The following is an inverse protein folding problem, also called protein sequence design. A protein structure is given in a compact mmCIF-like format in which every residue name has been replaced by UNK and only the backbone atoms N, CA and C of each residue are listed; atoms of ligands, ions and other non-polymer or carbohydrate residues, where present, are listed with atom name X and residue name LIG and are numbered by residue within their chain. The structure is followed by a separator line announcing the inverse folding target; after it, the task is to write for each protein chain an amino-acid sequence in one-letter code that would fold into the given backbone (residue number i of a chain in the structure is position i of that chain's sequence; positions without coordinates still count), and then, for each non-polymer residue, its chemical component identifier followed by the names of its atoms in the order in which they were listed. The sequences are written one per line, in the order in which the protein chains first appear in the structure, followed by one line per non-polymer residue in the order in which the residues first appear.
data_IF_172195594611
#
_entry.id   IF_172195594611
#
_cell.length_a   1.000
_cell.length_b   1.000
_cell.length_c   1.000
_cell.angle_alpha   90.00
_cell.angle_beta   90.00
_cell.angle_gamma   90.00
#
_symmetry.space_group_name_H-M   'P 1'
#
loop_
_entity.id
_entity.type
_entity.pdbx_description
1 polymer ?
#
# COMPACT_ATOMS: atom_id res chain seq x y z
N UNK A 1 11.99 0.25 19.33
CA UNK A 1 14.03 -0.17 20.88
C UNK A 1 14.68 -0.53 19.14
N UNK A 2 15.70 0.40 19.26
CA UNK A 2 16.92 -0.32 18.55
C UNK A 2 17.90 -0.95 19.84
N UNK A 3 18.90 -1.86 18.92
CA UNK A 3 19.46 -3.07 18.99
C UNK A 3 20.51 -3.60 18.50
N UNK A 4 21.27 -3.92 19.27
CA UNK A 4 22.11 -4.37 18.27
C UNK A 4 22.50 -5.57 17.03
N UNK A 5 21.21 -6.06 17.90
CA UNK A 5 20.43 -7.50 16.79
C UNK A 5 19.43 -7.90 17.67
N UNK A 6 18.81 -8.69 17.06
CA UNK A 6 17.72 -9.41 17.18
C UNK A 6 17.06 -9.94 18.59
N UNK A 7 18.39 -10.87 18.57
CA UNK A 7 18.17 -11.67 20.02
C UNK A 7 18.55 -10.15 21.07
N UNK A 8 18.96 -9.55 20.94
CA UNK A 8 19.47 -8.20 22.09
C UNK A 8 18.07 -7.45 22.24
N UNK A 9 17.59 -7.43 21.22
CA UNK A 9 16.10 -6.39 20.77
C UNK A 9 15.13 -7.04 21.98
N UNK A 10 14.90 -8.36 21.86
CA UNK A 10 14.15 -9.48 22.24
C UNK A 10 14.91 -9.88 23.93
N UNK A 11 15.33 -9.51 23.97
CA UNK A 11 16.20 -9.80 25.50
C UNK A 11 16.01 -8.41 26.39
N UNK A 12 15.99 -7.38 25.79
CA UNK A 12 16.04 -6.05 26.89
C UNK A 12 14.48 -5.79 26.79
N UNK A 13 13.72 -6.16 25.90
CA UNK A 13 12.18 -6.15 25.95
C UNK A 13 11.72 -7.10 26.87
N UNK A 14 12.10 -8.40 27.11
CA UNK A 14 11.62 -9.79 27.83
C UNK A 14 12.13 -9.23 29.58
N UNK A 15 13.44 -8.31 29.78
CA UNK A 15 14.30 -8.44 30.92
C UNK A 15 14.15 -7.08 31.54
N UNK A 16 14.12 -6.24 30.87
CA UNK A 16 13.75 -5.09 31.29
C UNK A 16 12.21 -4.63 31.51
N UNK A 17 11.11 -4.94 30.96
CA UNK A 17 9.80 -4.73 30.17
C UNK A 17 8.59 -5.33 30.66
N UNK A 18 9.44 -6.78 30.99
CA UNK A 18 8.82 -7.94 31.71
C UNK A 18 7.16 -8.56 30.18
N UNK A 19 8.12 -8.43 29.10
CA UNK A 19 7.00 -8.97 28.23
C UNK A 19 7.44 -10.59 27.74
N UNK A 20 6.69 -11.24 27.22
CA UNK A 20 6.66 -12.84 27.17
C UNK A 20 7.09 -12.84 26.04
N UNK A 21 8.01 -13.97 26.29
CA UNK A 21 9.17 -14.13 24.84
C UNK A 21 8.64 -14.26 23.48
N UNK A 22 6.94 -15.25 23.61
CA UNK A 22 6.45 -15.39 22.81
C UNK A 22 5.49 -14.71 22.06
N UNK A 23 5.21 -13.20 22.72
CA UNK A 23 4.79 -12.47 22.31
C UNK A 23 5.58 -11.27 21.16
N UNK A 24 7.18 -11.42 21.62
CA UNK A 24 8.11 -10.48 21.17
C UNK A 24 8.57 -10.92 19.68
N UNK A 25 8.57 -9.52 18.84
CA UNK A 25 9.05 -9.70 17.18
C UNK A 25 10.00 -9.07 17.30
N UNK A 26 11.22 -8.78 16.78
CA UNK A 26 12.09 -7.82 16.58
C UNK A 26 12.72 -8.11 15.00
N UNK A 27 12.22 -6.92 14.14
CA UNK A 27 12.82 -6.78 12.96
C UNK A 27 13.80 -5.94 12.32
N UNK A 28 14.83 -6.56 11.76
CA UNK A 28 15.98 -5.73 11.46
C UNK A 28 15.96 -4.28 10.37
N UNK A 29 15.92 -3.42 11.14
CA UNK A 29 15.61 -2.19 10.02
C UNK A 29 16.77 -1.59 9.47
N UNK A 30 17.76 -0.97 10.54
CA UNK A 30 19.34 -0.79 9.90
C UNK A 30 20.29 -1.06 10.91
N UNK A 31 21.41 -1.62 10.70
CA UNK A 31 22.51 -1.56 11.46
C UNK A 31 23.11 -0.61 11.83
N UNK A 32 23.46 -0.30 13.24
CA UNK A 32 24.04 0.42 13.90
C UNK A 32 25.84 0.20 13.66
N UNK A 33 26.44 1.30 12.96
CA UNK A 33 27.73 1.41 12.95
C UNK A 33 28.58 1.16 14.28
N UNK A 34 29.89 0.69 14.12
CA UNK A 34 30.41 0.67 15.56
C UNK A 34 30.72 2.01 16.16
N UNK A 35 31.14 2.75 15.33
CA UNK A 35 31.94 4.30 15.07
C UNK A 35 30.78 4.65 16.34
N UNK A 36 29.08 4.62 16.27
CA UNK A 36 28.70 5.17 17.01
C UNK A 36 28.46 4.57 18.69
N UNK A 37 28.86 3.41 18.92
CA UNK A 37 29.64 3.06 20.41
C UNK A 37 30.53 4.12 21.14
N UNK A 38 31.20 4.69 20.29
CA UNK A 38 32.40 5.34 20.74
C UNK A 38 31.10 6.64 21.00
N UNK A 39 30.89 7.23 20.51
CA UNK A 39 29.65 8.23 20.57
C UNK A 39 28.44 7.89 21.87
N UNK A 40 28.20 6.85 21.51
CA UNK A 40 27.35 6.51 23.07
C UNK A 40 28.04 6.19 24.03
N UNK A 41 29.16 6.05 24.35
CA UNK A 41 30.49 5.87 25.70
C UNK A 41 30.59 7.27 25.88
N UNK A 42 31.05 7.96 25.21
CA UNK A 42 31.73 9.60 25.00
C UNK A 42 30.38 10.66 25.95
N UNK A 43 29.10 10.31 25.17
CA UNK A 43 27.91 10.40 26.28
C UNK A 43 27.52 10.13 27.55
N UNK A 44 27.71 8.72 27.84
CA UNK A 44 27.65 8.12 29.07
C UNK A 44 28.37 8.47 29.93
N UNK A 45 29.93 8.85 29.33
CA UNK A 45 30.94 8.81 30.41
C UNK A 45 30.72 10.76 30.94
N UNK A 46 29.98 11.64 29.80
CA UNK A 46 29.69 13.05 30.34
C UNK A 46 28.43 13.23 31.13
N UNK A 47 27.38 12.06 31.02
CA UNK A 47 26.64 12.01 31.59
C UNK A 47 26.54 11.60 33.89
N UNK A 48 27.76 10.24 33.38
CA UNK A 48 28.64 9.79 34.57
C UNK A 48 29.58 10.96 35.23
N UNK A 49 29.97 11.57 34.95
CA UNK A 49 30.40 12.59 35.41
C UNK A 49 29.50 13.75 36.50
N UNK A 50 28.19 13.83 36.29
CA UNK A 50 27.37 14.36 36.77
C UNK A 50 26.61 13.33 37.77
N UNK A 51 26.13 12.24 37.10
CA UNK A 51 25.08 11.70 37.62
C UNK A 51 25.42 10.35 38.25
N UNK A 52 26.65 9.85 38.15
CA UNK A 52 27.00 8.50 38.95
C UNK A 52 28.43 8.72 39.15
N UNK A 53 29.53 9.40 39.51
CA UNK A 53 31.18 10.04 39.61
C UNK A 53 31.83 8.26 39.91
N UNK A 54 31.17 7.48 40.34
CA UNK A 54 31.67 6.55 41.00
C UNK A 54 31.92 5.64 40.08
N UNK A 55 31.23 6.09 38.91
CA UNK A 55 31.37 4.50 37.28
C UNK A 55 32.57 5.26 36.86
N UNK A 56 32.97 6.28 36.79
CA UNK A 56 33.91 6.85 35.49
C UNK A 56 35.40 6.30 35.15
N UNK A 57 35.60 6.02 36.67
CA UNK A 57 36.76 5.62 36.29
C UNK A 57 36.95 4.10 35.63
N UNK A 58 35.56 2.95 35.42
CA UNK A 58 35.45 1.70 34.88
C UNK A 58 35.25 2.38 33.65
N UNK A 59 34.43 3.15 33.29
CA UNK A 59 34.28 3.37 31.65
C UNK A 59 35.70 4.08 30.93
N UNK A 60 36.54 4.95 31.91
CA UNK A 60 37.42 4.95 31.33
C UNK A 60 38.95 4.26 31.17
N UNK A 61 38.37 3.15 31.94
CA UNK A 61 39.31 2.15 31.73
C UNK A 61 38.77 1.13 30.80
N UNK A 62 37.77 0.77 30.21
CA UNK A 62 36.79 0.40 29.11
C UNK A 62 36.47 -0.84 29.74
N UNK A 63 36.06 -0.69 31.14
CA UNK A 63 35.61 -2.06 32.05
C UNK A 63 34.07 -1.98 31.82
N UNK A 64 33.54 -1.00 31.47
CA UNK A 64 32.11 -0.35 31.79
C UNK A 64 32.02 0.63 30.26
N UNK A 65 31.31 -0.21 29.74
CA UNK A 65 30.66 0.53 28.09
C UNK A 65 29.23 0.49 28.63
N UNK A 66 29.11 1.29 27.16
CA UNK A 66 27.04 2.06 27.27
C UNK A 66 27.05 1.91 25.54
N UNK A 67 26.30 1.12 25.33
CA UNK A 67 25.51 0.75 24.02
C UNK A 67 24.24 2.30 24.07
N UNK A 68 24.17 2.62 22.88
CA UNK A 68 22.89 3.45 22.87
C UNK A 68 21.62 2.73 22.87
N UNK A 69 21.25 3.16 23.76
CA UNK A 69 19.75 2.24 24.60
C UNK A 69 18.69 2.85 24.12
N UNK A 70 17.42 2.30 23.80
CA UNK A 70 16.34 2.53 22.91
C UNK A 70 16.68 3.77 22.19
N UNK A 71 15.63 4.14 21.37
CA UNK A 71 15.59 5.06 20.20
C UNK A 71 15.87 6.73 20.58
N UNK A 72 16.96 6.85 21.01
CA UNK A 72 17.07 8.46 21.72
C UNK A 72 17.05 9.05 20.42
N UNK A 73 16.85 10.40 20.13
CA UNK A 73 16.37 10.93 19.13
C UNK A 73 17.90 11.66 18.28
N UNK A 74 18.77 11.37 19.33
CA UNK A 74 20.61 11.67 18.89
C UNK A 74 20.58 10.30 17.86
N UNK A 75 20.81 9.21 18.36
CA UNK A 75 20.89 7.79 17.56
C UNK A 75 20.20 7.98 16.19
N UNK A 76 18.62 8.41 16.27
CA UNK A 76 18.08 7.97 15.07
C UNK A 76 18.69 9.33 13.81
N UNK A 77 18.90 10.20 14.29
CA UNK A 77 19.35 10.95 13.69
C UNK A 77 20.92 10.89 12.74
N UNK A 78 21.56 10.05 13.96
CA UNK A 78 22.94 10.04 13.23
C UNK A 78 22.87 8.90 12.36
N UNK A 79 22.11 7.83 12.82
CA UNK A 79 21.14 6.53 11.34
C UNK A 79 20.94 7.12 10.26
N UNK A 80 20.78 8.61 10.17
CA UNK A 80 19.79 9.09 8.80
C UNK A 80 18.70 8.97 9.13
N UNK A 81 17.68 9.16 10.25
CA UNK A 81 16.65 9.13 10.58
C UNK A 81 15.52 10.92 9.96
N UNK A 82 14.77 11.23 9.76
CA UNK A 82 13.85 12.01 9.55
C UNK A 82 12.97 12.47 10.29
N UNK A 83 11.96 13.38 10.57
CA UNK A 83 10.91 13.39 11.29
C UNK A 83 9.94 14.31 10.19
N UNK A 84 8.80 14.09 10.50
CA UNK A 84 7.90 15.51 10.62
C UNK A 84 6.73 15.23 11.17
N UNK A 85 5.86 16.02 11.14
CA UNK A 85 3.96 16.15 11.59
C UNK A 85 3.64 15.69 10.23
N UNK A 86 2.42 14.87 10.19
CA UNK A 86 2.03 14.45 8.78
C UNK A 86 0.61 14.39 9.67
N UNK A 87 -0.70 14.64 9.09
CA UNK A 87 -2.33 14.74 9.35
C UNK A 87 -2.62 14.25 10.90
N UNK A 88 -1.78 15.29 11.12
CA UNK A 88 -1.73 15.39 13.06
C UNK A 88 -0.98 14.59 14.09
N UNK A 89 -0.16 13.07 13.30
CA UNK A 89 0.93 12.48 13.95
C UNK A 89 2.51 12.95 14.01
N UNK A 90 3.27 12.70 15.07
CA UNK A 90 4.49 12.72 14.67
C UNK A 90 5.08 11.55 14.07
N UNK A 91 6.12 11.76 12.70
CA UNK A 91 6.28 10.48 12.29
C UNK A 91 7.93 10.58 11.87
N UNK A 92 8.56 9.34 12.47
CA UNK A 92 10.33 9.33 12.15
C UNK A 92 10.24 8.27 10.56
N UNK A 93 11.23 8.40 10.03
CA UNK A 93 11.72 7.72 8.98
C UNK A 93 12.67 7.34 9.14
N UNK A 94 13.01 5.84 9.09
CA UNK A 94 14.58 5.16 8.88
C UNK A 94 14.56 4.34 8.21
N UNK A 95 15.74 4.27 7.29
CA UNK A 95 16.00 3.25 6.44
C UNK A 95 14.58 2.79 5.33
N UNK A 96 13.59 3.70 4.95
CA UNK A 96 12.12 2.86 4.51
C UNK A 96 10.69 2.50 4.97
N UNK A 97 11.09 3.12 6.09
CA UNK A 97 10.26 2.52 7.56
C UNK A 97 9.90 3.66 8.27
N UNK A 98 8.33 3.84 8.29
CA UNK A 98 8.05 4.92 8.85
C UNK A 98 7.18 4.49 10.40
N UNK A 99 7.40 5.20 11.19
CA UNK A 99 6.68 4.92 13.02
C UNK A 99 6.23 6.11 12.70
N UNK A 100 4.99 6.22 12.95
CA UNK A 100 4.06 6.73 13.77
C UNK A 100 3.38 6.59 14.95
N UNK A 101 2.90 7.40 15.92
CA UNK A 101 1.85 7.30 16.74
C UNK A 101 0.80 8.33 17.04
N UNK A 102 -0.55 7.63 16.51
CA UNK A 102 -2.04 8.47 16.11
C UNK A 102 -2.43 9.16 17.76
N UNK A 103 -3.22 9.89 17.41
CA UNK A 103 -3.98 10.68 18.79
C UNK A 103 -4.48 9.95 20.27
N UNK A 104 -4.38 8.48 19.67
CA UNK A 104 -4.73 7.32 20.79
C UNK A 104 -3.70 7.01 21.42
N UNK A 105 -2.78 7.13 21.05
CA UNK A 105 -1.27 6.94 21.81
C UNK A 105 -0.88 4.93 20.41
N UNK A 106 -1.60 5.10 19.90
CA UNK A 106 -1.40 3.58 19.19
C UNK A 106 0.15 3.96 17.97
N UNK A 107 0.60 2.71 18.64
CA UNK A 107 2.27 3.18 17.38
C UNK A 107 1.67 2.10 16.18
N UNK A 108 2.14 2.94 15.14
CA UNK A 108 2.07 1.81 13.85
C UNK A 108 3.30 2.16 13.08
N UNK A 109 3.30 1.10 11.94
CA UNK A 109 4.79 1.01 11.34
C UNK A 109 3.94 0.71 9.66
N UNK A 110 5.03 1.54 9.18
CA UNK A 110 4.89 1.02 7.54
C UNK A 110 5.84 1.25 6.72
N UNK A 111 6.28 0.68 5.67
CA UNK A 111 6.86 0.86 4.57
C UNK A 111 6.81 1.61 3.49
N UNK A 112 7.85 2.33 2.93
CA UNK A 112 7.46 3.38 1.85
C UNK A 112 8.81 3.40 1.12
N UNK A 113 8.57 4.26 -0.13
CA UNK A 113 9.19 3.72 -1.19
C UNK A 113 10.59 2.68 -1.36
N UNK A 114 11.69 2.60 -2.16
CA UNK A 114 12.31 1.42 -2.88
C UNK A 114 11.88 -0.02 -1.62
N UNK A 115 11.52 0.44 -0.69
CA UNK A 115 11.87 -1.14 0.74
C UNK A 115 10.14 -1.19 0.84
N UNK A 116 9.33 -0.43 0.55
CA UNK A 116 8.00 -0.78 0.13
C UNK A 116 8.04 -1.65 -1.07
N UNK A 117 8.38 -1.32 -2.45
CA UNK A 117 8.33 -1.86 -3.89
C UNK A 117 8.92 -3.05 -3.61
N UNK A 118 10.57 -3.56 -3.42
CA UNK A 118 11.03 -4.67 -3.11
C UNK A 118 10.17 -5.45 -2.10
N UNK A 119 9.21 -4.86 -0.96
CA UNK A 119 8.36 -5.81 -0.25
C UNK A 119 7.35 -6.82 -0.85
N UNK A 120 7.01 -5.90 -1.88
CA UNK A 120 5.51 -5.73 -3.08
C UNK A 120 6.07 -6.82 -4.43
N UNK A 121 7.06 -6.89 -4.43
CA UNK A 121 8.12 -7.03 -6.16
C UNK A 121 9.77 -7.77 -5.38
N UNK A 122 9.82 -9.08 -4.63
CA UNK A 122 11.01 -9.32 -4.33
C UNK A 122 11.64 -9.99 -5.35
N UNK A 123 11.57 -9.92 -6.66
CA UNK A 123 12.35 -10.28 -7.96
C UNK A 123 13.05 -8.98 -8.38
N UNK A 124 12.44 -7.44 -8.34
CA UNK A 124 12.80 -6.42 -8.47
C UNK A 124 14.59 -6.22 -8.01
N UNK A 125 15.62 -6.03 -8.85
CA UNK A 125 16.73 -6.06 -8.31
C UNK A 125 17.40 -5.08 -7.11
N UNK A 126 17.45 -5.67 -6.24
CA UNK A 126 18.11 -4.94 -5.40
C UNK A 126 19.42 -4.10 -5.49
N UNK A 127 19.04 -3.07 -6.65
CA UNK A 127 20.29 -2.11 -6.77
C UNK A 127 20.53 -0.63 -5.88
N UNK A 128 21.99 -0.42 -5.47
CA UNK A 128 21.99 0.36 -4.93
C UNK A 128 21.12 1.48 -5.04
N UNK A 129 20.30 1.86 -3.65
CA UNK A 129 19.26 3.24 -3.89
C UNK A 129 19.34 4.29 -5.04
N UNK A 130 18.27 4.34 -5.54
CA UNK A 130 18.31 5.51 -6.51
C UNK A 130 18.92 6.46 -5.76
N UNK A 131 19.96 6.98 -6.84
CA UNK A 131 20.55 8.02 -5.99
C UNK A 131 19.50 9.21 -5.99
N UNK A 132 18.96 9.22 -5.00
CA UNK A 132 16.84 10.18 -5.50
C UNK A 132 17.49 11.11 -5.00
N UNK A 133 18.57 12.09 -4.94
CA UNK A 133 19.09 13.22 -5.60
C UNK A 133 19.57 13.67 -7.00
N UNK A 134 19.65 12.44 -7.87
CA UNK A 134 19.99 12.31 -9.57
C UNK A 134 19.00 11.76 -10.20
N UNK A 135 17.86 10.84 -9.62
CA UNK A 135 16.64 10.61 -10.60
C UNK A 135 15.96 11.35 -10.67
N UNK A 136 14.95 11.88 -11.55
CA UNK A 136 14.03 12.68 -11.95
C UNK A 136 12.72 11.74 -11.20
N UNK A 137 12.66 11.64 -9.85
CA UNK A 137 11.61 10.76 -9.37
C UNK A 137 10.27 11.83 -9.75
N UNK A 138 10.39 12.80 -9.66
CA UNK A 138 8.40 13.67 -10.01
C UNK A 138 8.15 13.29 -11.37
N UNK A 139 9.09 13.23 -12.53
CA UNK A 139 8.76 12.89 -13.62
C UNK A 139 8.23 11.00 -13.46
N UNK A 140 8.55 10.05 -13.05
CA UNK A 140 8.45 8.70 -12.66
C UNK A 140 7.05 9.02 -12.25
N UNK A 141 6.85 9.69 -11.66
CA UNK A 141 6.07 9.64 -10.24
C UNK A 141 4.70 9.81 -11.44
N UNK A 142 4.86 11.26 -12.15
CA UNK A 142 4.03 12.10 -12.90
C UNK A 142 3.49 10.41 -14.25
N UNK A 143 4.50 9.87 -14.60
CA UNK A 143 4.57 8.89 -15.40
C UNK A 143 2.97 8.04 -15.07
N UNK A 144 3.50 7.55 -13.62
CA UNK A 144 2.54 6.17 -12.93
C UNK A 144 1.17 7.05 -12.37
N UNK A 145 1.28 8.52 -11.84
CA UNK A 145 0.09 8.93 -11.96
C UNK A 145 -0.70 8.96 -13.14
N UNK A 146 -0.19 9.45 -14.60
CA UNK A 146 -0.95 9.36 -15.77
C UNK A 146 -1.57 7.61 -15.80
N UNK A 147 -0.89 6.69 -15.66
CA UNK A 147 -1.19 5.39 -16.21
C UNK A 147 -2.11 5.15 -14.71
N UNK A 148 -2.15 5.44 -14.09
CA UNK A 148 -3.02 5.41 -12.34
C UNK A 148 -4.39 5.60 -13.09
N UNK A 149 -4.19 6.74 -13.61
CA UNK A 149 -5.92 7.29 -14.05
C UNK A 149 -6.20 6.53 -15.30
N UNK A 150 -5.57 6.20 -16.61
CA UNK A 150 -5.43 5.75 -17.53
C UNK A 150 -6.24 3.97 -17.53
N UNK A 151 -5.65 3.36 -16.19
CA UNK A 151 -5.90 2.44 -16.03
C UNK A 151 -7.35 1.98 -15.13
N UNK A 152 -7.52 3.01 -14.16
CA UNK A 152 -9.26 3.42 -13.74
C UNK A 152 -10.21 3.77 -14.72
N UNK A 153 -9.94 4.56 -15.69
CA UNK A 153 -10.67 4.92 -16.73
C UNK A 153 -10.79 3.31 -17.85
N UNK A 154 -10.13 2.98 -17.99
CA UNK A 154 -10.38 1.78 -19.17
C UNK A 154 -11.03 0.75 -17.94
N UNK A 155 -10.64 0.48 -16.56
CA UNK A 155 -11.57 -0.59 -15.81
C UNK A 155 -13.00 -0.02 -15.66
N UNK A 156 -13.19 1.34 -15.64
CA UNK A 156 -14.57 1.68 -15.69
C UNK A 156 -15.34 1.87 -16.72
N UNK A 157 -14.68 1.82 -17.59
CA UNK A 157 -15.01 1.22 -19.01
C UNK A 157 -15.84 0.13 -19.21
N UNK A 158 -14.63 -0.88 -18.69
CA UNK A 158 -15.04 -2.63 -18.97
C UNK A 158 -16.18 -2.40 -18.22
N UNK A 159 -16.69 -1.91 -17.22
CA UNK A 159 -17.57 -1.85 -15.59
C UNK A 159 -18.95 -1.59 -16.66
N UNK A 160 -19.03 -0.42 -17.22
CA UNK A 160 -19.97 0.36 -17.29
C UNK A 160 -20.07 -0.28 -19.10
N UNK A 161 -20.08 -1.07 -19.49
CA UNK A 161 -20.09 -2.30 -20.27
C UNK A 161 -20.63 -3.73 -20.31
N UNK A 162 -20.41 -3.90 -19.28
CA UNK A 162 -20.71 -4.88 -18.52
C UNK A 162 -22.15 -5.22 -17.63
N UNK A 163 -23.01 -5.00 -18.99
CA UNK A 163 -24.68 -4.90 -18.64
C UNK A 163 -25.47 -6.63 -18.41
N UNK A 164 -24.86 -7.22 -17.96
CA UNK A 164 -25.12 -8.42 -17.56
C UNK A 164 -25.87 -8.44 -16.27
N UNK A 165 -25.02 -7.23 -15.22
CA UNK A 165 -25.89 -7.38 -13.88
C UNK A 165 -26.98 -5.96 -13.91
N UNK A 166 -26.84 -6.22 -14.79
CA UNK A 166 -28.45 -4.71 -15.06
C UNK A 166 -29.31 -5.71 -15.10
N UNK A 167 -29.89 -6.76 -15.57
CA UNK A 167 -31.14 -6.99 -15.80
C UNK A 167 -32.11 -7.73 -14.69
N UNK A 168 -33.09 -7.13 -14.81
CA UNK A 168 -34.14 -7.54 -14.03
C UNK A 168 -35.12 -8.38 -14.98
N UNK A 169 -35.57 -9.68 -15.03
CA UNK A 169 -36.96 -9.92 -15.99
C UNK A 169 -37.96 -8.90 -16.61
N UNK A 170 -37.87 -8.03 -15.87
CA UNK A 170 -39.65 -6.78 -16.20
C UNK A 170 -38.06 -5.49 -17.45
N UNK A 171 -37.04 -5.54 -17.17
CA UNK A 171 -36.77 -4.62 -17.79
C UNK A 171 -35.88 -5.19 -19.28
N UNK A 172 -35.49 -6.40 -18.61
CA UNK A 172 -34.80 -7.17 -20.32
C UNK A 172 -36.40 -6.87 -21.58
N UNK A 173 -37.48 -7.28 -20.87
CA UNK A 173 -38.84 -7.10 -22.24
C UNK A 173 -38.54 -5.72 -22.46
N UNK A 174 -38.06 -4.30 -22.02
CA UNK A 174 -37.91 -2.87 -22.51
C UNK A 174 -36.60 -2.78 -23.66
N UNK A 175 -35.49 -3.21 -23.62
CA UNK A 175 -34.00 -2.96 -23.81
C UNK A 175 -34.34 -4.04 -25.60
N UNK A 176 -33.87 -3.36 -26.28
CA UNK A 176 -33.98 -4.72 -27.61
C UNK A 176 -32.87 -4.13 -28.38
N UNK A 177 -31.74 -3.33 -27.77
CA UNK A 177 -30.08 -3.31 -28.41
C UNK A 177 -29.08 -3.21 -27.44
N UNK A 178 -27.89 -3.56 -27.67
CA UNK A 178 -26.68 -3.78 -26.65
C UNK A 178 -26.68 -2.12 -25.81
N UNK A 179 -26.65 -1.48 -27.52
CA UNK A 179 -26.45 0.37 -26.93
C UNK A 179 -27.50 0.82 -25.34
N UNK A 180 -28.81 0.01 -25.70
CA UNK A 180 -29.54 0.82 -24.72
C UNK A 180 -29.56 0.05 -23.16
N UNK A 181 -28.46 -1.31 -23.62
CA UNK A 181 -28.45 -2.10 -22.13
C UNK A 181 -27.59 -1.15 -21.61
N UNK A 182 -26.21 -0.87 -22.52
CA UNK A 182 -24.99 -0.06 -22.02
C UNK A 182 -25.92 1.51 -21.29
N UNK A 183 -26.47 1.84 -21.88
CA UNK A 183 -26.57 3.68 -21.53
C UNK A 183 -27.58 3.27 -20.53
N UNK A 184 -28.71 1.88 -19.87
CA UNK A 184 -28.99 2.11 -18.49
C UNK A 184 -28.47 1.85 -17.38
N UNK A 185 -27.42 0.75 -17.72
CA UNK A 185 -25.81 0.40 -16.52
C UNK A 185 -25.08 1.84 -16.44
N UNK A 186 -24.94 2.37 -17.78
CA UNK A 186 -23.69 3.51 -17.53
C UNK A 186 -24.10 4.53 -16.82
N UNK A 187 -25.08 5.04 -16.48
CA UNK A 187 -25.42 5.95 -15.57
C UNK A 187 -25.41 5.98 -14.58
N UNK A 188 -24.88 4.98 -13.47
CA UNK A 188 -24.36 4.11 -11.86
C UNK A 188 -22.86 4.71 -12.18
N UNK A 189 -22.65 5.20 -10.67
CA UNK A 189 -20.98 5.75 -10.10
C UNK A 189 -21.03 4.21 -10.14
N UNK A 190 -19.43 3.68 -10.23
CA UNK A 190 -18.65 2.33 -9.94
C UNK A 190 -19.40 1.48 -8.86
N UNK A 191 -19.21 2.50 -7.59
CA UNK A 191 -19.93 1.96 -5.99
C UNK A 191 -21.38 1.49 -6.45
N UNK A 192 -22.13 2.11 -7.01
CA UNK A 192 -23.28 1.87 -7.51
C UNK A 192 -23.12 0.22 -8.23
N UNK A 193 -22.83 0.67 -9.31
CA UNK A 193 -22.84 -0.68 -9.85
C UNK A 193 -22.33 -2.15 -9.37
N UNK A 194 -21.36 -1.95 -8.57
CA UNK A 194 -20.85 -2.89 -7.54
C UNK A 194 -21.64 -3.77 -6.49
N UNK A 195 -22.60 -2.86 -6.25
CA UNK A 195 -23.80 -2.70 -5.62
C UNK A 195 -24.95 -3.65 -5.47
N UNK A 196 -25.05 -3.69 -6.48
CA UNK A 196 -25.96 -4.22 -7.77
C UNK A 196 -25.66 -5.32 -8.08
N UNK A 197 -24.59 -5.45 -8.51
CA UNK A 197 -24.02 -6.74 -8.84
C UNK A 197 -24.14 -7.49 -7.79
N UNK A 198 -23.78 -7.67 -6.86
CA UNK A 198 -23.71 -7.89 -5.32
C UNK A 198 -25.12 -8.46 -4.94
N UNK A 199 -25.98 -7.40 -5.78
CA UNK A 199 -27.38 -7.91 -5.50
C UNK A 199 -27.65 -9.38 -6.41
N UNK A 200 -27.23 -9.57 -7.51
CA UNK A 200 -28.07 -10.78 -7.88
C UNK A 200 -26.50 -11.90 -8.08
N UNK A 201 -25.58 -11.25 -7.77
CA UNK A 201 -24.53 -12.49 -7.84
C UNK A 201 -23.37 -12.50 -6.22
N UNK A 202 -23.01 -13.49 -6.07
CA UNK A 202 -22.30 -13.80 -5.33
C UNK A 202 -20.69 -14.05 -6.09
N UNK A 203 -19.43 -12.85 -5.01
CA UNK A 203 -18.31 -12.95 -5.71
C UNK A 203 -17.77 -13.73 -5.03
N UNK A 204 -16.61 -14.47 -5.21
CA UNK A 204 -15.94 -15.13 -4.79
C UNK A 204 -14.59 -14.07 -3.73
N UNK A 205 -14.39 -14.58 -2.81
CA UNK A 205 -13.54 -13.76 -1.53
C UNK A 205 -12.40 -12.95 -2.08
N UNK A 206 -12.10 -13.05 -3.05
CA UNK A 206 -10.96 -12.78 -3.74
C UNK A 206 -10.88 -11.42 -4.41
N UNK A 207 -12.26 -11.80 -5.17
CA UNK A 207 -12.53 -10.62 -5.91
C UNK A 207 -13.68 -9.21 -5.40
N UNK A 208 -14.60 -9.98 -3.96
CA UNK A 208 -14.67 -8.64 -3.44
C UNK A 208 -14.03 -7.96 -2.52
N UNK A 209 -12.72 -8.27 -1.97
CA UNK A 209 -11.68 -7.90 -1.53
C UNK A 209 -10.72 -6.89 -2.25
N UNK A 210 -10.84 -7.14 -3.26
CA UNK A 210 -10.26 -6.77 -4.96
C UNK A 210 -10.57 -5.48 -5.01
N UNK A 211 -12.09 -5.65 -5.42
CA UNK A 211 -12.82 -4.28 -5.88
C UNK A 211 -12.83 -3.74 -4.67
N UNK A 212 -13.14 -3.40 -3.19
CA UNK A 212 -12.88 -3.01 -2.37
C UNK A 212 -11.71 -2.22 -1.94
N UNK A 213 -10.83 -2.90 -2.11
CA UNK A 213 -9.34 -2.35 -2.05
C UNK A 213 -9.54 -1.45 -3.36
N UNK A 214 -9.48 -1.94 -4.65
CA UNK A 214 -9.15 -0.92 -5.86
C UNK A 214 -10.33 -0.04 -5.43
N UNK A 215 -11.56 0.84 -5.32
CA UNK A 215 -12.52 1.35 -4.93
C UNK A 215 -11.82 2.81 -4.01
N UNK A 216 -11.76 1.91 -3.19
CA UNK A 216 -11.28 3.10 -1.57
C UNK A 216 -9.43 3.65 -2.39
N UNK A 217 -9.17 2.59 -3.01
CA UNK A 217 -7.41 3.52 -3.58
C UNK A 217 -7.78 4.34 -4.91
N UNK A 218 -9.04 4.09 -5.52
CA UNK A 218 -9.31 4.98 -6.86
C UNK A 218 -9.78 6.17 -6.14
N UNK A 219 -10.70 6.49 -5.41
CA UNK A 219 -11.03 7.38 -4.81
C UNK A 219 -10.10 8.17 -4.13
N UNK A 220 -9.52 7.50 -2.85
CA UNK A 220 -8.42 8.60 -2.53
C UNK A 220 -7.15 9.06 -3.40
N UNK A 221 -6.81 8.10 -4.55
CA UNK A 221 -6.20 8.98 -5.82
C UNK A 221 -6.95 9.82 -6.60
N UNK A 222 -8.23 10.12 -6.99
CA UNK A 222 -9.04 10.97 -7.64
C UNK A 222 -8.91 12.43 -6.51
N UNK A 223 -9.79 11.68 -5.22
CA UNK A 223 -10.21 13.02 -3.81
C UNK A 223 -9.23 13.68 -3.46
N UNK A 224 -7.75 12.92 -2.50
CA UNK A 224 -7.23 13.56 -1.64
C UNK A 224 -5.79 13.52 -1.80
N UNK A 225 -5.03 12.59 -3.05
CA UNK A 225 -3.83 12.03 -3.06
C UNK A 225 -3.11 13.45 -3.24
N UNK A 226 -3.56 14.37 -3.72
CA UNK A 226 -2.90 15.47 -4.53
C UNK A 226 -3.02 16.42 -3.07
N UNK A 227 -4.31 16.59 -2.46
CA UNK A 227 -4.29 17.61 -1.41
C UNK A 227 -3.59 16.88 -0.05
N UNK A 228 -3.09 15.98 0.34
CA UNK A 228 -2.59 15.35 1.26
C UNK A 228 -0.83 15.57 0.97
N UNK A 229 -0.54 16.06 2.44
CA UNK A 229 0.53 16.27 2.98
C UNK A 229 1.26 15.35 3.49
N UNK A 230 1.07 13.80 3.50
CA UNK A 230 1.25 12.96 3.72
C UNK A 230 1.82 12.17 2.16
N UNK A 231 1.33 12.89 1.14
CA UNK A 231 1.90 12.40 -0.09
C UNK A 231 2.53 13.56 -1.12
N UNK A 232 3.05 14.96 -0.71
CA UNK A 232 2.71 15.80 -1.48
C UNK A 232 4.87 15.29 -2.11
N UNK A 233 4.70 15.59 -3.32
CA UNK A 233 5.44 15.06 -4.51
C UNK A 233 6.97 16.22 -4.30
N UNK A 234 6.74 17.88 -3.77
CA UNK A 234 7.52 18.50 -3.32
C UNK A 234 9.00 18.32 -2.14
N UNK A 235 8.19 16.81 -1.18
CA UNK A 235 8.96 16.26 -0.31
C UNK A 235 9.56 14.74 -0.59
N UNK A 236 10.81 14.89 -0.09
CA UNK A 236 11.49 13.24 -0.36
C UNK A 236 10.45 12.57 0.79
N UNK A 237 9.17 12.60 1.68
CA UNK A 237 9.05 11.49 2.28
C UNK A 237 7.39 11.50 1.02
N UNK A 238 6.89 12.26 0.18
CA UNK A 238 5.78 12.22 -0.25
C UNK A 238 5.89 12.07 -1.72
N UNK A 239 7.24 12.05 -2.21
CA UNK A 239 7.86 10.97 -3.20
C UNK A 239 7.84 9.51 -3.08
N UNK A 240 8.59 9.06 -1.62
CA UNK A 240 8.16 7.69 -1.54
C UNK A 240 7.36 6.88 -1.06
N UNK A 241 6.40 7.71 -0.20
CA UNK A 241 4.70 7.24 -0.09
C UNK A 241 4.35 7.32 -1.38
N UNK A 242 3.74 8.42 -2.37
CA UNK A 242 3.72 8.53 -3.27
C UNK A 242 3.93 7.06 -4.30
N UNK A 243 5.33 7.00 -4.58
CA UNK A 243 5.35 5.94 -5.42
C UNK A 243 5.13 4.33 -5.03
N UNK A 244 5.31 4.51 -4.07
CA UNK A 244 4.88 3.15 -3.07
C UNK A 244 2.95 2.80 -3.10
N UNK A 245 2.93 3.77 -3.15
CA UNK A 245 0.56 4.00 -3.06
C UNK A 245 0.54 3.58 -5.08
N UNK A 246 1.25 4.46 -5.29
CA UNK A 246 0.77 3.95 -7.11
C UNK A 246 1.67 2.62 -7.68
N UNK A 247 2.44 2.12 -6.83
CA UNK A 247 3.17 0.81 -7.24
C UNK A 247 2.03 -0.50 -7.32
N UNK A 248 1.28 -0.11 -5.77
CA UNK A 248 0.79 -1.18 -5.01
C UNK A 248 -0.94 -0.89 -6.23
N UNK A 249 -1.26 0.20 -6.76
CA UNK A 249 -2.72 0.70 -6.94
C UNK A 249 -2.35 -0.20 -8.59
N UNK A 250 -1.26 0.57 -9.19
CA UNK A 250 -0.88 -0.73 -10.60
C UNK A 250 -1.06 -1.64 -10.58
N UNK A 251 -0.18 -2.60 -9.98
CA UNK A 251 -0.26 -4.15 -9.55
C UNK A 251 -2.09 -4.30 -9.05
N UNK A 252 -2.41 -4.09 -8.38
CA UNK A 252 -4.14 -4.29 -7.97
C UNK A 252 -4.71 -3.95 -9.31
N UNK A 253 -4.82 -2.39 -10.18
CA UNK A 253 -5.34 -2.91 -11.86
C UNK A 253 -5.24 -3.46 -12.49
N UNK A 254 -3.98 -4.72 -12.58
CA UNK A 254 -4.02 -6.01 -13.30
C UNK A 254 -5.26 -6.83 -13.45
N UNK A 255 -5.61 -7.00 -11.86
CA UNK A 255 -6.61 -8.19 -11.98
C UNK A 255 -7.69 -7.84 -11.95
N UNK A 256 -7.96 -6.21 -11.60
CA UNK A 256 -9.25 -6.19 -11.70
C UNK A 256 -9.86 -5.87 -13.15
N UNK A 257 -9.14 -5.39 -13.71
CA UNK A 257 -9.00 -5.36 -15.38
C UNK A 257 -9.40 -6.77 -15.52
N UNK A 258 -8.53 -7.36 -16.07
CA UNK A 258 -9.03 -9.03 -16.27
C UNK A 258 -10.88 -9.62 -15.76
N UNK A 259 -10.34 -8.92 -14.82
CA UNK A 259 -11.90 -9.01 -14.01
C UNK A 259 -13.18 -8.29 -14.63
N UNK A 260 -12.92 -7.17 -14.69
CA UNK A 260 -14.13 -6.81 -15.64
C UNK A 260 -14.07 -6.73 -16.55
N UNK A 261 -12.87 -6.48 -17.89
CA UNK A 261 -12.89 -7.12 -19.32
C UNK A 261 -13.89 -8.83 -19.52
N UNK A 262 -13.69 -9.39 -18.52
CA UNK A 262 -14.22 -10.70 -18.49
C UNK A 262 -16.22 -10.47 -18.03
N UNK A 263 -16.22 -9.33 -17.56
CA UNK A 263 -17.73 -9.06 -17.35
C UNK A 263 -18.20 -8.66 -18.49
N UNK A 264 -16.95 -7.65 -19.05
CA UNK A 264 -17.76 -7.30 -20.59
C UNK A 264 -17.84 -8.09 -21.79
N UNK A 265 -17.16 -9.03 -21.88
CA UNK A 265 -16.64 -10.16 -22.83
C UNK A 265 -18.06 -10.80 -22.67
N UNK A 266 -18.68 -10.87 -21.17
CA UNK A 266 -20.02 -12.23 -21.48
C UNK A 266 -21.15 -11.12 -21.27
N UNK A 267 -21.35 -10.11 -20.95
CA UNK A 267 -21.88 -9.10 -21.94
C UNK A 267 -22.49 -9.36 -22.95
N UNK A 268 -21.40 -8.92 -23.59
CA UNK A 268 -21.76 -8.43 -25.08
C UNK A 268 -21.88 -10.15 -25.80
N UNK A 269 -20.97 -11.17 -25.31
CA UNK A 269 -21.83 -12.62 -25.73
C UNK A 269 -23.41 -12.74 -25.72
N UNK A 270 -23.68 -12.46 -24.30
CA UNK A 270 -25.01 -12.55 -23.81
C UNK A 270 -25.98 -11.36 -25.07
N UNK A 271 -25.65 -10.65 -25.43
CA UNK A 271 -26.15 -9.35 -25.83
C UNK A 271 -26.37 -9.87 -27.80
N UNK A 272 -25.35 -10.05 -28.39
CA UNK A 272 -25.15 -10.79 -29.37
C UNK A 272 -26.38 -12.18 -29.46
N UNK A 273 -26.48 -12.98 -28.41
CA UNK A 273 -27.53 -13.98 -28.54
C UNK A 273 -28.72 -13.79 -28.37
N UNK A 274 -29.10 -12.38 -27.46
CA UNK A 274 -30.51 -11.81 -27.05
C UNK A 274 -30.68 -10.76 -28.47
N UNK A 275 -30.09 -9.71 -28.98
CA UNK A 275 -30.34 -9.15 -29.85
C UNK A 275 -29.68 -9.04 -31.07
N UNK A 276 -29.05 -10.08 -31.41
CA UNK A 276 -28.48 -10.10 -32.56
C UNK A 276 -27.87 -9.46 -33.31
N UNK A 277 -27.36 -8.52 -32.43
CA UNK A 277 -26.54 -7.28 -32.51
C UNK A 277 -25.11 -7.70 -32.53
N UNK A 278 -24.34 -7.53 -33.43
CA UNK A 278 -22.82 -7.76 -33.52
C UNK A 278 -21.97 -6.77 -33.40
N UNK A 279 -20.93 -7.06 -32.30
CA UNK A 279 -20.13 -5.69 -31.76
C UNK A 279 -18.72 -5.50 -32.97
N UNK A 280 -18.81 -3.99 -33.23
CA UNK A 280 -17.43 -3.65 -34.26
C UNK A 280 -16.06 -4.25 -33.56
N UNK A 281 -15.63 -4.66 -33.74
CA UNK A 281 -13.71 -5.00 -33.02
C UNK A 281 -14.21 -5.48 -32.11
N UNK A 282 -14.94 -6.49 -31.45
CA UNK A 282 -14.68 -7.15 -30.15
C UNK A 282 -14.39 -8.42 -30.88
N UNK A 283 -13.28 -9.16 -30.34
CA UNK A 283 -12.80 -10.48 -30.88
C UNK A 283 -13.16 -11.43 -29.20
N UNK A 284 -13.95 -12.28 -29.06
CA UNK A 284 -14.63 -13.03 -27.87
C UNK A 284 -13.17 -14.11 -27.47
N UNK A 285 -13.21 -14.19 -26.04
CA UNK A 285 -12.22 -14.47 -25.38
C UNK A 285 -12.71 -15.47 -24.35
N UNK A 286 -12.66 -16.72 -25.28
CA UNK A 286 -13.05 -18.26 -24.51
C UNK A 286 -12.37 -18.54 -22.84
N UNK A 287 -10.85 -18.07 -22.63
CA UNK A 287 -11.06 -17.62 -21.23
C UNK A 287 -11.48 -16.99 -20.23
N UNK A 288 -11.95 -15.80 -20.98
CA UNK A 288 -12.19 -14.61 -19.87
C UNK A 288 -14.15 -15.32 -19.18
N UNK A 289 -14.62 -15.99 -20.01
CA UNK A 289 -15.91 -17.02 -19.63
C UNK A 289 -16.26 -17.56 -18.73
N UNK A 290 -14.36 -18.19 -18.65
CA UNK A 290 -14.10 -18.96 -17.40
C UNK A 290 -13.64 -18.33 -16.22
N UNK A 291 -13.12 -17.08 -16.41
CA UNK A 291 -12.83 -16.36 -15.39
C UNK A 291 -13.74 -15.75 -14.51
N UNK A 292 -14.85 -15.40 -15.53
CA UNK A 292 -16.02 -14.26 -15.05
C UNK A 292 -17.01 -16.02 -14.43
N UNK A 293 -17.05 -17.32 -14.92
CA UNK A 293 -17.49 -18.40 -14.05
C UNK A 293 -17.12 -18.77 -12.65
N UNK A 294 -15.60 -18.52 -12.56
CA UNK A 294 -14.60 -18.44 -11.56
C UNK A 294 -14.73 -17.56 -10.62
N UNK A 295 -15.48 -16.11 -10.52
CA UNK A 295 -15.02 -14.85 -9.82
C UNK A 295 -16.58 -14.74 -9.67
N UNK A 296 -17.85 -15.00 -10.30
CA UNK A 296 -19.51 -14.96 -9.88
C UNK A 296 -19.84 -16.24 -10.29
N UNK A 297 -21.02 -15.61 -8.82
CA UNK A 297 -22.22 -16.81 -9.08
C UNK A 297 -23.60 -16.34 -9.12
N UNK A 298 -24.46 -16.50 -9.70
CA UNK A 298 -26.06 -16.51 -9.74
C UNK A 298 -26.32 -16.64 -8.27
N UNK A 299 -26.99 -15.56 -7.55
CA UNK A 299 -27.73 -16.31 -6.42
C UNK A 299 -29.19 -16.75 -6.86
N UNK A 300 -29.14 -18.00 -6.66
CA UNK A 300 -30.34 -18.84 -6.53
C UNK A 300 -31.27 -18.26 -5.24
N UNK A 301 -32.84 -17.36 -5.96
CA UNK A 301 -33.71 -16.86 -4.70
C UNK A 301 -34.61 -18.35 -5.17
#
# INVERSE_FOLDING_TARGET
MVAKNQRSAIRIDRDMNGFETKDLKATLICSIPDSLEEVADARFLEWSRKNAPSQVSKIESGKLHAWPYYPDQWLLKELGASFRVAEGAEEILLDGVVYSCDANGLHHTRTIGVRALWKLNPDLPKVVPIDEETADIKTIIYQMLGMALRESQEIEWFLNHSFIFAFSDKQRRKIKTIDEAIEYWSHKTLGAMVNIMKESFEFSEDVENGFKLFIDMRNRLVHDILMSERYNIDTNWGQRELMAYLDLFLTLCEPIKEIATACCDVSFALGEDLFGDSIPNWERNPNLAGLFSASFSVKLH
#
